data_IF_218254836524
#
_entry.id   IF_218254836524
#
_cell.length_a   1.000
_cell.length_b   1.000
_cell.length_c   1.000
_cell.angle_alpha   90.00
_cell.angle_beta   90.00
_cell.angle_gamma   90.00
#
_symmetry.space_group_name_H-M   'P 1'
#
loop_
_entity.id
_entity.type
_entity.pdbx_description
1 polymer ?
#
# COMPACT_ATOMS: atom_id res chain seq x y z
N UNK A 1 -59.24 10.53 -58.57
CA UNK A 1 -59.76 11.28 -57.27
C UNK A 1 -58.30 10.91 -56.22
N UNK A 2 -57.59 12.21 -56.52
CA UNK A 2 -57.79 12.82 -55.56
C UNK A 2 -56.30 12.89 -54.72
N UNK A 3 -55.75 13.00 -54.14
CA UNK A 3 -54.82 14.33 -53.73
C UNK A 3 -54.85 14.41 -52.32
N UNK A 4 -53.64 14.06 -51.61
CA UNK A 4 -52.16 15.24 -51.03
C UNK A 4 -53.19 15.73 -50.04
N UNK A 5 -52.12 16.73 -49.00
CA UNK A 5 -50.82 16.49 -48.27
C UNK A 5 -51.55 17.06 -46.92
N UNK A 6 -49.92 16.81 -46.42
CA UNK A 6 -49.47 17.88 -45.45
C UNK A 6 -50.15 19.07 -44.53
N UNK A 7 -49.49 19.67 -43.27
CA UNK A 7 -49.69 20.39 -42.50
C UNK A 7 -50.76 21.04 -41.65
N UNK A 8 -50.36 21.27 -40.71
CA UNK A 8 -49.56 22.52 -39.63
C UNK A 8 -49.45 22.25 -37.82
N UNK A 9 -48.21 22.31 -37.13
CA UNK A 9 -47.96 23.62 -36.56
C UNK A 9 -49.15 23.49 -35.76
N UNK A 10 -48.00 23.22 -34.48
CA UNK A 10 -48.35 24.44 -33.22
C UNK A 10 -49.74 25.17 -32.66
N UNK A 11 -49.89 24.72 -31.46
CA UNK A 11 -49.82 25.56 -30.14
C UNK A 11 -50.45 25.38 -29.05
N UNK A 12 -50.19 25.73 -27.88
CA UNK A 12 -50.59 25.78 -26.30
C UNK A 12 -51.10 24.46 -26.06
N UNK A 13 -50.94 23.99 -24.41
CA UNK A 13 -50.62 24.66 -23.11
C UNK A 13 -50.69 24.04 -22.23
N UNK A 14 -49.80 24.21 -21.06
CA UNK A 14 -49.86 24.52 -19.38
C UNK A 14 -50.76 22.85 -18.60
N UNK A 15 -49.96 21.86 -18.22
CA UNK A 15 -50.34 21.97 -16.79
C UNK A 15 -49.65 20.87 -16.15
N UNK A 16 -48.27 21.34 -15.47
CA UNK A 16 -48.01 20.98 -14.25
C UNK A 16 -47.84 19.13 -13.75
N UNK A 17 -46.88 18.80 -13.58
CA UNK A 17 -46.82 17.36 -12.41
C UNK A 17 -45.02 17.47 -12.21
N UNK A 18 -44.57 17.57 -11.14
CA UNK A 18 -43.14 17.79 -10.96
C UNK A 18 -42.44 16.50 -10.79
N UNK A 19 -41.05 16.40 -11.64
CA UNK A 19 -40.21 15.96 -11.33
C UNK A 19 -38.32 16.70 -10.84
N UNK A 20 -38.77 16.09 -8.89
CA UNK A 20 -37.72 17.19 -8.48
C UNK A 20 -36.58 16.87 -8.85
N UNK A 21 -35.67 17.92 -9.12
CA UNK A 21 -33.99 18.23 -10.25
C UNK A 21 -33.30 18.48 -8.66
N UNK A 22 -32.41 17.02 -8.67
CA UNK A 22 -31.42 17.34 -7.74
C UNK A 22 -30.50 18.73 -7.62
N UNK A 23 -30.46 19.23 -6.63
CA UNK A 23 -29.55 20.44 -6.72
C UNK A 23 -28.71 20.63 -7.39
N UNK A 24 -28.12 21.63 -8.31
CA UNK A 24 -26.90 21.92 -8.87
C UNK A 24 -25.47 21.19 -7.45
N UNK A 25 -24.89 21.48 -7.90
CA UNK A 25 -23.19 21.22 -6.51
C UNK A 25 -23.01 22.62 -7.05
N UNK A 26 -23.29 23.32 -5.66
CA UNK A 26 -22.22 24.32 -5.18
C UNK A 26 -21.19 24.52 -5.62
N UNK A 27 -20.15 25.10 -6.99
CA UNK A 27 -18.80 25.28 -6.81
C UNK A 27 -18.67 26.45 -5.49
N UNK A 28 -18.03 25.55 -4.49
CA UNK A 28 -17.55 26.33 -3.35
C UNK A 28 -16.11 26.79 -4.32
N UNK A 29 -16.00 27.80 -4.52
CA UNK A 29 -15.30 28.32 -5.17
C UNK A 29 -14.45 29.14 -3.82
N UNK A 30 -13.72 28.74 -3.52
CA UNK A 30 -13.33 29.42 -1.92
C UNK A 30 -12.75 30.61 -2.00
N UNK A 31 -13.11 31.62 -2.40
CA UNK A 31 -12.38 33.09 -1.88
C UNK A 31 -11.27 33.14 -1.51
N UNK A 32 -10.69 33.85 -1.84
CA UNK A 32 -8.80 34.07 -1.75
C UNK A 32 -9.33 34.33 -0.20
N UNK A 33 -8.04 33.87 1.00
CA UNK A 33 -8.51 34.64 2.12
C UNK A 33 -7.86 35.92 2.49
N UNK A 34 -8.82 36.47 2.86
CA UNK A 34 -8.17 37.82 3.01
C UNK A 34 -6.87 38.01 4.76
N UNK A 35 -5.85 39.08 4.19
CA UNK A 35 -5.16 39.13 5.24
C UNK A 35 -5.05 39.35 6.82
N UNK A 36 -6.55 39.05 6.87
CA UNK A 36 -6.63 39.53 8.38
C UNK A 36 -6.64 38.03 9.66
N UNK A 37 -6.83 36.77 8.76
CA UNK A 37 -6.97 35.90 9.80
C UNK A 37 -5.48 34.55 9.48
N UNK A 38 -4.26 35.39 9.13
CA UNK A 38 -3.28 34.60 9.33
C UNK A 38 -2.61 34.84 10.78
N UNK A 39 -2.23 33.66 10.94
CA UNK A 39 -1.95 32.81 12.01
C UNK A 39 -0.44 33.14 12.60
N UNK A 40 0.34 34.43 13.52
CA UNK A 40 1.78 34.41 13.31
C UNK A 40 2.93 33.40 14.38
N UNK A 41 4.26 33.37 14.26
CA UNK A 41 4.88 32.70 15.17
C UNK A 41 5.07 33.58 16.47
N UNK A 42 4.58 33.38 17.97
CA UNK A 42 4.34 34.29 18.92
C UNK A 42 6.33 33.79 19.56
N UNK A 43 7.35 33.31 18.65
CA UNK A 43 8.70 33.08 19.56
C UNK A 43 9.26 34.81 18.69
N UNK A 44 9.77 35.04 19.72
CA UNK A 44 10.78 36.31 19.58
C UNK A 44 11.79 36.19 18.70
N UNK A 45 12.23 37.03 17.18
CA UNK A 45 13.07 37.00 16.34
C UNK A 45 12.66 35.82 15.55
N UNK A 46 11.67 34.85 15.40
CA UNK A 46 11.39 34.04 14.45
C UNK A 46 10.71 34.74 13.20
N UNK A 47 11.12 34.38 12.47
CA UNK A 47 10.76 35.24 10.65
C UNK A 47 10.13 34.25 10.14
N UNK A 48 9.04 33.41 10.41
CA UNK A 48 8.41 32.42 9.86
C UNK A 48 6.89 33.37 9.11
N UNK A 49 6.89 32.74 7.88
CA UNK A 49 5.67 33.50 7.08
C UNK A 49 4.49 33.49 7.94
N UNK A 50 3.32 33.77 7.80
CA UNK A 50 2.09 34.00 8.58
C UNK A 50 1.86 32.58 7.76
N UNK A 51 0.84 31.80 8.66
CA UNK A 51 0.50 30.63 8.52
C UNK A 51 -1.32 30.66 8.58
N UNK A 52 -1.88 29.83 8.17
CA UNK A 52 -2.94 29.61 7.05
C UNK A 52 -4.19 29.23 8.17
N UNK A 53 -3.65 28.06 9.05
CA UNK A 53 -4.41 27.05 9.71
C UNK A 53 -3.56 26.90 11.26
N UNK A 54 -4.19 27.11 12.23
CA UNK A 54 -3.28 26.65 13.56
C UNK A 54 -3.04 25.05 13.66
N UNK A 55 -3.31 24.62 12.62
CA UNK A 55 -2.61 23.45 12.53
C UNK A 55 -1.03 23.44 11.70
N UNK A 56 -0.54 24.07 11.07
CA UNK A 56 0.31 24.93 10.44
C UNK A 56 1.09 25.78 11.71
N UNK A 57 0.60 26.50 12.43
CA UNK A 57 1.58 27.10 12.91
C UNK A 57 1.86 26.39 14.64
N UNK A 58 1.03 25.17 14.83
CA UNK A 58 1.56 24.26 15.48
C UNK A 58 2.57 23.18 15.08
N UNK A 59 2.41 22.94 14.26
CA UNK A 59 3.88 22.52 13.86
C UNK A 59 4.88 22.96 13.14
N UNK A 60 4.99 24.48 13.15
CA UNK A 60 6.10 25.15 13.02
C UNK A 60 6.79 25.07 14.86
N UNK A 61 5.96 25.61 15.32
CA UNK A 61 6.25 25.39 17.14
C UNK A 61 6.91 24.47 17.29
N UNK A 62 6.93 23.01 16.96
CA UNK A 62 7.70 21.99 16.97
C UNK A 62 9.41 22.44 17.18
N UNK A 63 9.57 23.29 15.90
CA UNK A 63 11.05 23.48 15.57
C UNK A 63 11.49 24.38 16.34
N UNK A 64 10.45 25.02 17.17
CA UNK A 64 11.10 25.61 18.45
C UNK A 64 11.33 24.88 19.50
N UNK A 65 10.84 24.25 19.59
CA UNK A 65 11.10 22.85 20.84
C UNK A 65 12.26 22.04 20.91
N UNK A 66 12.56 21.79 19.92
CA UNK A 66 13.92 20.65 18.97
C UNK A 66 13.66 19.63 19.59
N UNK A 67 11.84 19.20 19.55
CA UNK A 67 11.81 17.62 19.67
C UNK A 67 12.13 17.02 17.93
N UNK A 68 12.98 15.96 18.10
CA UNK A 68 13.16 14.83 16.90
C UNK A 68 12.77 13.90 17.22
N UNK A 69 11.13 13.24 17.07
CA UNK A 69 10.26 12.44 17.91
C UNK A 69 10.78 10.87 16.85
N UNK A 70 11.15 11.41 15.60
CA UNK A 70 11.26 10.22 14.70
C UNK A 70 12.25 10.01 14.13
N UNK A 71 13.31 9.43 14.45
CA UNK A 71 14.29 8.87 13.99
C UNK A 71 14.21 7.38 13.23
N UNK A 72 14.98 7.71 11.95
CA UNK A 72 15.25 6.18 10.85
C UNK A 72 15.62 5.18 11.92
N UNK A 73 15.35 4.03 11.61
CA UNK A 73 15.59 2.85 12.21
C UNK A 73 16.46 1.94 11.50
N UNK A 74 16.66 2.53 10.25
CA UNK A 74 17.86 2.12 8.91
C UNK A 74 19.31 1.58 10.03
N UNK A 75 19.82 1.16 10.14
CA UNK A 75 21.12 0.35 10.48
C UNK A 75 22.23 1.21 9.64
N UNK A 76 23.19 2.79 10.44
CA UNK A 76 23.81 3.33 10.01
C UNK A 76 23.96 4.36 9.83
N UNK A 77 22.48 4.87 9.57
CA UNK A 77 21.48 6.21 9.29
C UNK A 77 21.97 7.47 10.08
N UNK A 78 22.11 8.06 9.47
CA UNK A 78 22.78 9.47 10.56
C UNK A 78 21.17 10.08 11.00
N UNK A 79 20.10 9.59 10.64
CA UNK A 79 18.77 10.18 10.97
C UNK A 79 18.33 9.87 12.15
N UNK A 80 19.32 10.35 13.20
CA UNK A 80 18.56 9.59 14.39
C UNK A 80 18.84 10.34 15.51
N UNK A 81 18.62 10.42 16.95
CA UNK A 81 18.97 11.13 17.93
C UNK A 81 18.65 12.89 17.28
N UNK A 82 19.62 13.64 17.76
CA UNK A 82 19.37 15.06 17.28
C UNK A 82 19.33 15.52 15.99
N UNK A 83 19.30 14.50 15.47
CA UNK A 83 19.36 13.93 13.75
C UNK A 83 18.00 13.86 13.38
N UNK A 84 17.12 13.16 14.60
CA UNK A 84 15.98 12.41 13.86
C UNK A 84 14.59 13.69 13.54
N UNK A 85 13.52 12.99 12.53
CA UNK A 85 12.73 14.16 12.21
C UNK A 85 11.72 15.02 12.80
N UNK A 86 11.18 15.73 12.68
CA UNK A 86 9.99 16.16 13.51
C UNK A 86 8.61 15.85 13.00
N UNK A 87 8.72 15.24 12.42
CA UNK A 87 7.24 14.43 11.18
C UNK A 87 7.25 12.96 10.92
N UNK A 88 6.72 12.60 11.04
CA UNK A 88 6.53 11.34 10.28
C UNK A 88 6.34 11.40 9.15
N UNK A 89 5.48 12.18 8.64
CA UNK A 89 5.71 12.34 6.30
C UNK A 89 7.30 12.25 6.33
N UNK A 90 8.16 13.15 6.95
CA UNK A 90 9.25 13.20 6.67
C UNK A 90 10.31 11.94 6.60
N UNK A 91 9.93 11.45 7.84
CA UNK A 91 11.16 9.65 8.02
C UNK A 91 10.51 9.15 7.04
N UNK A 92 8.78 8.99 6.69
CA UNK A 92 8.42 8.47 5.76
C UNK A 92 8.73 8.54 4.26
N UNK A 93 9.21 9.64 3.86
CA UNK A 93 10.21 10.53 2.41
C UNK A 93 11.09 9.87 2.49
N UNK A 94 11.82 10.35 3.73
CA UNK A 94 13.58 9.99 3.52
C UNK A 94 13.40 8.43 3.41
N UNK A 95 13.01 7.43 3.75
CA UNK A 95 12.23 5.78 3.52
C UNK A 95 12.56 5.50 2.16
N UNK A 96 11.53 6.00 1.92
CA UNK A 96 11.20 5.88 0.61
C UNK A 96 12.15 6.21 -0.63
N UNK A 97 13.30 7.44 -0.06
CA UNK A 97 13.95 7.85 -0.94
C UNK A 97 15.19 7.57 -0.39
N UNK A 98 15.51 6.97 0.34
CA UNK A 98 16.68 6.91 0.71
C UNK A 98 17.41 5.16 1.24
N UNK A 99 16.31 4.27 1.31
CA UNK A 99 16.78 2.87 1.75
C UNK A 99 15.91 2.47 0.42
N UNK A 100 16.66 1.11 0.40
CA UNK A 100 15.81 -0.30 -0.27
C UNK A 100 15.89 -1.05 0.31
N UNK A 101 15.06 -2.60 -0.50
CA UNK A 101 14.22 -3.38 0.61
C UNK A 101 15.21 -4.09 1.48
N UNK A 102 16.42 -4.15 0.68
CA UNK A 102 17.24 -4.97 1.61
C UNK A 102 18.33 -4.20 2.46
N UNK A 103 18.12 -3.00 2.69
CA UNK A 103 18.49 -2.41 3.69
C UNK A 103 18.11 -2.56 5.17
N UNK A 104 19.21 -2.57 5.79
CA UNK A 104 18.49 -3.76 7.31
C UNK A 104 17.77 -2.49 8.07
N UNK A 105 16.90 -2.83 9.03
CA UNK A 105 16.66 -2.05 9.90
C UNK A 105 16.72 -2.54 11.26
N UNK A 106 16.88 -2.03 12.20
CA UNK A 106 16.88 -2.28 13.87
C UNK A 106 15.44 -1.93 14.19
N UNK A 107 15.04 -3.08 15.05
CA UNK A 107 13.79 -2.51 15.96
C UNK A 107 14.36 -2.07 17.19
N UNK A 108 13.02 -0.63 17.57
CA UNK A 108 14.05 0.43 18.81
C UNK A 108 13.54 -0.33 20.10
N UNK A 109 13.00 -1.30 20.02
CA UNK A 109 12.92 -1.86 21.41
C UNK A 109 13.76 -1.79 21.76
N UNK A 110 13.99 -1.56 23.45
CA UNK A 110 14.82 -2.08 24.22
C UNK A 110 15.01 -3.52 24.14
N UNK A 111 14.40 -4.16 24.13
CA UNK A 111 14.52 -5.86 24.50
C UNK A 111 14.72 -6.62 22.95
N UNK A 112 14.20 -5.86 21.91
CA UNK A 112 14.42 -6.79 20.21
C UNK A 112 15.79 -6.10 19.73
N UNK A 113 16.40 -7.26 19.43
CA UNK A 113 17.69 -6.89 18.88
C UNK A 113 17.71 -7.51 17.16
N UNK A 114 16.30 -7.84 16.85
CA UNK A 114 16.25 -7.93 15.65
C UNK A 114 16.81 -7.29 14.63
N UNK A 115 17.44 -7.44 13.25
CA UNK A 115 17.48 -6.60 12.19
C UNK A 115 17.04 -7.47 11.07
N UNK A 116 16.39 -6.31 10.02
CA UNK A 116 15.56 -7.02 9.23
C UNK A 116 15.80 -6.42 7.93
N UNK A 117 15.79 -7.09 6.89
CA UNK A 117 15.48 -5.69 5.69
C UNK A 117 14.40 -5.42 5.86
N UNK A 118 14.25 -3.96 4.62
CA UNK A 118 13.31 -3.20 5.54
C UNK A 118 12.07 -3.59 4.50
N UNK A 119 11.89 -4.29 3.78
CA UNK A 119 10.84 -4.93 3.24
C UNK A 119 10.34 -6.06 3.72
N UNK A 120 10.87 -6.10 4.87
CA UNK A 120 10.16 -7.44 6.19
C UNK A 120 9.86 -6.79 7.72
N UNK A 121 11.02 -5.74 7.65
CA UNK A 121 11.10 -5.26 9.18
C UNK A 121 9.55 -4.27 9.34
N UNK A 122 8.86 -3.82 8.01
CA UNK A 122 7.56 -3.06 8.15
C UNK A 122 6.53 -4.16 8.95
N UNK A 123 6.75 -5.64 8.52
CA UNK A 123 6.08 -6.56 9.31
C UNK A 123 5.87 -6.64 10.60
N UNK A 124 7.49 -6.47 10.99
CA UNK A 124 7.83 -6.62 12.66
C UNK A 124 7.62 -5.59 13.30
N UNK A 125 7.54 -4.61 13.14
CA UNK A 125 7.68 -3.85 13.07
C UNK A 125 5.88 -2.84 13.53
N UNK A 126 4.93 -3.21 12.49
CA UNK A 126 3.46 -3.33 12.62
C UNK A 126 2.59 -4.16 14.12
N UNK A 127 3.35 -4.65 14.67
CA UNK A 127 2.55 -5.47 15.30
C UNK A 127 3.04 -5.14 16.79
N UNK A 128 3.57 -3.99 17.15
CA UNK A 128 4.11 -3.48 18.28
C UNK A 128 3.33 -2.00 19.17
N UNK A 129 3.96 -1.25 18.16
CA UNK A 129 3.32 0.25 18.17
C UNK A 129 2.84 0.95 17.33
N UNK A 130 2.02 1.34 17.99
CA UNK A 130 0.44 1.96 17.66
C UNK A 130 0.52 3.42 17.41
N UNK A 131 1.79 3.85 17.66
CA UNK A 131 2.38 5.37 17.42
C UNK A 131 3.11 5.74 15.88
N UNK A 132 3.33 7.07 15.69
CA UNK A 132 3.22 7.51 14.49
C UNK A 132 4.66 6.85 13.81
N UNK A 133 5.56 6.75 14.07
CA UNK A 133 6.16 5.95 13.99
C UNK A 133 5.78 4.43 13.35
N UNK A 134 5.03 3.61 14.05
CA UNK A 134 4.00 2.30 13.23
C UNK A 134 3.58 2.78 12.29
N UNK A 135 2.39 3.55 12.26
CA UNK A 135 1.68 4.31 10.90
C UNK A 135 2.80 4.23 9.42
N UNK A 136 3.77 5.00 10.09
CA UNK A 136 5.07 5.27 8.81
C UNK A 136 5.52 3.83 8.35
N UNK A 137 5.67 2.49 9.05
CA UNK A 137 6.08 1.54 8.35
C UNK A 137 5.04 0.33 8.06
N UNK A 138 3.98 0.92 8.81
CA UNK A 138 2.52 0.20 7.93
C UNK A 138 2.30 0.86 6.79
N UNK A 139 2.36 1.86 6.65
CA UNK A 139 2.18 2.29 4.90
C UNK A 139 3.19 2.25 3.97
N UNK A 140 4.71 1.85 4.69
CA UNK A 140 5.36 1.18 3.65
C UNK A 140 5.24 -0.22 3.41
N UNK A 141 4.64 -0.90 4.21
CA UNK A 141 4.20 -2.46 3.65
C UNK A 141 3.54 -2.57 2.45
N UNK A 142 2.34 -1.57 2.22
CA UNK A 142 1.82 -1.72 1.30
C UNK A 142 2.06 -1.13 -0.19
N UNK A 143 3.31 -0.26 0.09
CA UNK A 143 3.98 0.16 -1.18
C UNK A 143 4.69 -0.54 -1.91
N UNK A 144 4.19 -0.67 -3.38
CA UNK A 144 5.02 -1.50 -4.51
C UNK A 144 5.74 -0.44 -5.11
N UNK A 145 7.22 -0.43 -5.12
CA UNK A 145 8.27 0.10 -6.40
C UNK A 145 8.48 -0.54 -7.52
N UNK A 146 8.55 0.38 -8.73
CA UNK A 146 9.49 -1.02 -10.21
C UNK A 146 10.55 -1.05 -9.60
N UNK A 147 10.51 -2.46 -9.81
CA UNK A 147 12.18 -3.14 -9.73
C UNK A 147 13.31 -2.49 -10.65
N UNK A 148 12.25 -1.77 -11.41
CA UNK A 148 13.67 -1.50 -12.43
C UNK A 148 14.39 -0.20 -12.34
N UNK A 149 15.74 -0.18 -11.65
CA UNK A 149 16.55 1.04 -11.17
C UNK A 149 16.46 1.95 -11.91
N UNK A 150 16.29 3.65 -11.28
CA UNK A 150 16.39 4.83 -11.75
C UNK A 150 14.59 4.59 -11.69
N UNK A 151 13.91 4.25 -11.82
CA UNK A 151 12.24 3.94 -12.33
C UNK A 151 11.72 5.08 -11.17
N UNK A 152 10.85 5.49 -10.82
CA UNK A 152 10.63 6.63 -9.98
C UNK A 152 8.79 5.90 -9.63
N UNK A 153 8.57 5.46 -10.41
CA UNK A 153 6.82 4.68 -10.36
C UNK A 153 6.95 3.84 -8.53
N UNK A 154 6.08 4.26 -7.60
CA UNK A 154 5.25 3.43 -6.95
C UNK A 154 3.91 2.99 -7.22
N UNK A 155 3.19 1.82 -7.18
CA UNK A 155 2.36 1.46 -6.46
C UNK A 155 1.62 2.06 -4.92
N UNK A 156 0.61 2.81 -4.75
CA UNK A 156 0.53 3.33 -3.19
C UNK A 156 -1.01 2.80 -2.99
N UNK A 157 -1.07 1.62 -2.49
CA UNK A 157 -2.39 1.68 -1.93
C UNK A 157 -3.16 2.55 -1.07
N UNK A 158 -4.23 3.53 -1.85
CA UNK A 158 -5.05 4.41 -1.27
C UNK A 158 -6.78 3.77 -0.10
N UNK A 159 -6.42 3.80 1.02
CA UNK A 159 -7.63 2.96 1.36
C UNK A 159 -9.26 3.58 1.17
N UNK A 160 -9.16 4.40 0.28
CA UNK A 160 -10.65 5.30 0.04
C UNK A 160 -11.13 4.55 -1.62
N UNK A 161 -10.24 3.43 -2.29
CA UNK A 161 -11.61 3.08 -3.12
C UNK A 161 -12.67 1.46 -2.33
N UNK A 162 -13.75 1.47 -2.33
CA UNK A 162 -14.60 0.48 -2.19
C UNK A 162 -14.77 -0.07 -3.41
N UNK A 163 -13.67 -0.40 -4.20
CA UNK A 163 -13.19 -1.61 -5.18
C UNK A 163 -11.30 -1.66 -4.45
N UNK A 164 -12.08 -3.09 -3.82
CA UNK A 164 -10.83 -4.00 -3.55
C UNK A 164 -9.67 -4.36 -4.66
N UNK A 165 -10.02 -3.43 -5.99
CA UNK A 165 -9.73 -4.28 -7.12
C UNK A 165 -8.22 -3.33 -7.53
N UNK A 166 -7.67 -2.09 -7.01
CA UNK A 166 -6.87 -1.88 -7.69
C UNK A 166 -5.81 -2.44 -6.83
N UNK A 167 -5.36 -4.13 -8.24
CA UNK A 167 -4.45 -4.80 -7.47
C UNK A 167 -2.88 -4.44 -8.11
N UNK A 168 -2.06 -4.97 -7.59
CA UNK A 168 -0.62 -5.27 -8.55
C UNK A 168 -1.08 -5.58 -9.70
N UNK A 169 -1.89 -5.30 -10.41
CA UNK A 169 -2.04 -5.08 -11.87
C UNK A 169 -1.32 -3.97 -12.32
N UNK A 170 -1.81 -3.01 -12.05
CA UNK A 170 -1.20 -1.65 -12.58
C UNK A 170 0.78 -1.27 -12.63
N UNK A 171 1.18 -2.29 -11.74
CA UNK A 171 2.29 -2.51 -11.82
C UNK A 171 3.25 -3.20 -13.15
N UNK A 172 2.11 -4.40 -13.03
CA UNK A 172 2.12 -4.71 -14.47
C UNK A 172 2.04 -4.19 -15.73
N UNK A 173 1.03 -3.59 -15.88
CA UNK A 173 0.61 -2.46 -16.76
C UNK A 173 1.71 -1.30 -16.94
N UNK A 174 2.42 -0.45 -16.00
CA UNK A 174 3.16 0.21 -15.65
C UNK A 174 4.49 -0.97 -16.55
N UNK A 175 4.46 -2.12 -15.70
CA UNK A 175 5.93 -2.47 -16.79
C UNK A 175 5.88 -2.60 -18.16
N UNK A 176 4.79 -2.98 -18.74
CA UNK A 176 4.62 -3.25 -19.98
C UNK A 176 4.82 -2.00 -20.76
N UNK A 177 4.22 -0.37 -20.64
CA UNK A 177 4.01 0.51 -20.55
C UNK A 177 4.62 1.58 -20.94
N UNK A 178 5.57 1.25 -19.70
CA UNK A 178 6.47 2.39 -19.56
C UNK A 178 8.11 1.64 -19.29
N UNK A 179 8.32 0.57 -20.03
CA UNK A 179 9.57 0.05 -20.43
C UNK A 179 9.21 -1.26 -21.30
N UNK A 180 10.25 -0.74 -22.45
CA UNK A 180 10.14 -1.77 -23.32
C UNK A 180 10.86 -3.43 -22.84
N UNK A 181 10.67 -3.67 -23.96
CA UNK A 181 10.98 -5.45 -23.48
C UNK A 181 12.53 -5.60 -23.19
N UNK A 182 13.37 -4.64 -24.07
CA UNK A 182 14.83 -4.79 -23.86
C UNK A 182 15.32 -4.18 -22.50
N UNK A 183 14.60 -3.18 -22.75
CA UNK A 183 15.04 -2.64 -20.81
C UNK A 183 14.50 -3.64 -20.13
N UNK A 184 13.24 -4.29 -19.70
CA UNK A 184 12.90 -5.35 -18.44
C UNK A 184 14.38 -6.23 -18.89
N UNK A 185 14.42 -7.26 -20.25
CA UNK A 185 15.14 -8.47 -19.81
C UNK A 185 16.35 -7.58 -19.67
N UNK A 186 17.08 -6.53 -19.44
CA UNK A 186 18.31 -6.16 -18.78
C UNK A 186 18.04 -6.16 -17.13
N UNK A 187 17.46 -5.96 -17.26
CA UNK A 187 16.77 -6.39 -15.32
C UNK A 187 16.11 -7.29 -14.73
N UNK A 188 16.37 -8.54 -15.92
CA UNK A 188 15.13 -9.88 -15.93
C UNK A 188 15.51 -10.04 -13.91
N UNK A 189 16.86 -10.41 -13.77
CA UNK A 189 17.19 -10.85 -12.42
C UNK A 189 16.07 -9.97 -11.02
N UNK A 190 15.99 -8.88 -11.11
CA UNK A 190 15.38 -7.77 -10.19
C UNK A 190 13.96 -8.10 -10.56
N UNK A 191 13.26 -8.39 -11.58
CA UNK A 191 12.14 -8.72 -11.75
C UNK A 191 11.50 -9.67 -11.65
N UNK A 192 12.08 -10.67 -11.59
CA UNK A 192 12.48 -12.15 -11.38
C UNK A 192 12.54 -11.91 -9.65
N UNK A 193 13.23 -11.44 -9.19
CA UNK A 193 13.21 -11.57 -7.24
C UNK A 193 11.72 -10.66 -6.57
N UNK A 194 11.23 -9.93 -7.78
CA UNK A 194 10.08 -9.27 -7.40
C UNK A 194 8.80 -10.03 -7.49
N UNK A 195 8.69 -10.77 -8.19
CA UNK A 195 7.72 -12.04 -8.64
C UNK A 195 7.18 -11.86 -10.32
N UNK A 196 8.07 -11.19 -11.13
CA UNK A 196 7.55 -10.95 -12.46
C UNK A 196 8.26 -11.87 -13.47
N UNK A 197 8.15 -11.94 -14.83
CA UNK A 197 8.59 -12.30 -15.85
C UNK A 197 9.06 -11.41 -16.83
N UNK A 198 10.13 -10.95 -16.90
CA UNK A 198 10.54 -9.89 -17.76
C UNK A 198 10.05 -9.65 -19.03
N UNK A 199 9.77 -10.52 -20.12
CA UNK A 199 9.63 -10.05 -21.17
C UNK A 199 7.81 -9.88 -21.16
N UNK A 200 6.76 -10.86 -20.32
CA UNK A 200 5.42 -10.68 -20.47
C UNK A 200 5.06 -9.91 -18.99
N UNK A 201 5.83 -9.45 -18.41
CA UNK A 201 5.42 -8.65 -16.98
C UNK A 201 3.87 -10.13 -16.17
N UNK A 202 3.90 -11.33 -16.62
CA UNK A 202 3.34 -11.66 -15.98
C UNK A 202 3.86 -12.32 -14.51
N UNK A 203 3.19 -12.55 -13.17
CA UNK A 203 2.69 -12.85 -12.34
C UNK A 203 3.91 -14.74 -12.24
N UNK A 204 5.26 -14.71 -11.59
CA UNK A 204 5.79 -15.76 -11.65
C UNK A 204 5.36 -16.45 -10.63
N UNK A 205 5.54 -17.61 -10.07
CA UNK A 205 5.36 -18.96 -9.02
C UNK A 205 6.69 -18.47 -8.51
N UNK A 206 6.78 -18.23 -7.36
CA UNK A 206 8.56 -18.43 -7.00
C UNK A 206 8.77 -19.89 -6.45
N UNK A 207 8.42 -20.74 -6.02
CA UNK A 207 8.15 -21.97 -5.82
C UNK A 207 8.64 -22.84 -6.80
N UNK A 208 7.93 -22.79 -7.88
CA UNK A 208 7.90 -23.78 -9.03
C UNK A 208 8.97 -23.67 -9.67
N UNK A 209 9.50 -24.89 -9.89
CA UNK A 209 10.64 -24.86 -11.13
C UNK A 209 10.97 -24.55 -12.44
N UNK A 210 9.62 -24.63 -13.20
CA UNK A 210 9.47 -23.69 -14.28
C UNK A 210 8.10 -23.78 -14.94
N UNK A 211 7.65 -22.52 -16.10
CA UNK A 211 6.22 -22.43 -16.19
C UNK A 211 4.96 -21.74 -15.78
N UNK A 212 5.22 -21.77 -14.23
CA UNK A 212 3.81 -21.73 -13.42
C UNK A 212 3.94 -19.58 -13.76
N UNK A 213 3.47 -19.30 -14.85
CA UNK A 213 3.22 -17.78 -15.08
C UNK A 213 1.47 -17.65 -14.93
N UNK A 214 1.43 -16.19 -14.65
CA UNK A 214 -0.13 -15.76 -14.63
C UNK A 214 0.09 -14.53 -14.78
N UNK A 215 -1.24 -14.39 -16.17
CA UNK A 215 -1.83 -13.21 -16.17
C UNK A 215 -1.93 -12.07 -15.18
N UNK A 216 -3.02 -12.84 -13.72
CA UNK A 216 -3.42 -11.59 -13.09
C UNK A 216 -2.46 -12.43 -11.74
N UNK A 217 -2.68 -11.93 -10.42
CA UNK A 217 -2.28 -12.67 -9.21
C UNK A 217 -3.32 -13.07 -8.72
N UNK A 218 -4.90 -12.92 -8.73
CA UNK A 218 -5.73 -14.05 -8.45
C UNK A 218 -5.33 -15.30 -8.94
N UNK A 219 -4.78 -15.55 -10.31
CA UNK A 219 -4.77 -16.63 -11.04
C UNK A 219 -3.43 -17.52 -10.01
N UNK A 220 -2.84 -16.73 -9.39
CA UNK A 220 -1.18 -16.70 -8.92
C UNK A 220 -1.94 -17.10 -7.22
N UNK A 221 -3.39 -16.52 -6.77
CA UNK A 221 -3.12 -16.53 -5.09
C UNK A 221 -4.14 -18.15 -5.19
N UNK A 222 -4.63 -18.49 -6.59
CA UNK A 222 -5.44 -19.64 -6.60
C UNK A 222 -4.69 -20.59 -6.55
N UNK A 223 -3.46 -21.01 -7.25
CA UNK A 223 -2.34 -21.80 -7.90
C UNK A 223 -1.39 -22.05 -6.25
N UNK A 224 -1.25 -21.11 -5.67
CA UNK A 224 -0.60 -21.17 -4.44
C UNK A 224 -1.43 -21.99 -3.34
N UNK A 225 -2.83 -21.40 -3.30
CA UNK A 225 -3.73 -22.01 -2.17
C UNK A 225 -3.58 -23.98 -2.85
N UNK A 226 -3.79 -23.99 -4.57
CA UNK A 226 -3.43 -25.60 -4.70
C UNK A 226 -2.56 -26.29 -4.45
N UNK A 227 -1.70 -25.45 -4.21
CA UNK A 227 -0.20 -25.97 -4.88
C UNK A 227 0.88 -26.34 -3.17
N UNK A 228 0.50 -25.60 -2.92
CA UNK A 228 1.85 -24.74 -1.74
C UNK A 228 0.96 -24.34 -0.60
N UNK A 229 0.00 -24.55 -0.65
CA UNK A 229 -0.54 -24.08 1.38
C UNK A 229 -1.12 -25.60 1.94
N UNK A 230 -0.33 -25.88 2.48
CA UNK A 230 -0.82 -27.02 3.83
C UNK A 230 -1.22 -26.14 5.24
N UNK A 231 -2.51 -25.58 5.08
CA UNK A 231 -2.85 -25.16 6.18
C UNK A 231 -4.61 -26.23 6.36
N UNK A 232 -5.14 -25.75 7.51
CA UNK A 232 -6.46 -26.31 7.46
C UNK A 232 -7.70 -25.74 6.03
N UNK A 233 -7.92 -26.73 5.74
CA UNK A 233 -9.27 -26.73 5.15
C UNK A 233 -10.45 -26.42 5.61
N UNK A 234 -11.44 -25.24 6.38
CA UNK A 234 -12.32 -25.64 7.18
C UNK A 234 -13.03 -26.17 7.77
N UNK A 235 -12.53 -26.97 9.25
CA UNK A 235 -13.28 -27.66 10.17
C UNK A 235 -13.72 -28.85 9.85
N UNK A 236 -15.02 -27.59 9.43
CA UNK A 236 -16.53 -28.31 9.09
C UNK A 236 -16.80 -28.75 7.63
N UNK A 237 -15.62 -28.95 6.72
CA UNK A 237 -15.59 -29.86 5.56
C UNK A 237 -14.03 -29.96 4.94
N UNK A 238 -13.77 -30.57 5.61
CA UNK A 238 -12.30 -31.62 5.60
C UNK A 238 -12.13 -32.06 3.85
N UNK A 239 -12.99 -32.41 3.48
CA UNK A 239 -12.93 -32.75 1.68
C UNK A 239 -12.83 -31.86 0.80
N UNK A 240 -12.68 -30.99 1.06
CA UNK A 240 -13.14 -29.27 0.65
C UNK A 240 -14.32 -29.04 0.00
N UNK A 241 -15.72 -29.63 0.41
CA UNK A 241 -16.80 -29.41 0.17
C UNK A 241 -17.82 -28.44 0.35
N UNK A 242 -16.64 -27.22 0.85
CA UNK A 242 -17.82 -26.10 1.82
C UNK A 242 -18.40 -25.31 1.08
N UNK A 243 -19.53 -24.81 1.28
CA UNK A 243 -20.65 -23.96 0.32
C UNK A 243 -19.33 -22.74 0.00
N UNK A 244 -19.81 -22.21 -1.16
CA UNK A 244 -19.13 -21.10 -1.25
C UNK A 244 -18.88 -19.55 -0.39
N UNK A 245 -19.97 -19.74 0.64
CA UNK A 245 -20.02 -18.46 1.56
C UNK A 245 -19.43 -19.14 2.57
N UNK A 246 -18.52 -20.20 2.39
CA UNK A 246 -18.03 -20.66 3.68
C UNK A 246 -16.36 -19.52 4.62
N UNK A 247 -16.33 -19.11 5.21
CA UNK A 247 -14.88 -18.05 5.85
C UNK A 247 -13.78 -19.01 5.37
N UNK A 248 -13.88 -20.13 5.56
CA UNK A 248 -12.51 -20.95 5.26
C UNK A 248 -11.76 -21.12 3.52
N UNK A 249 -13.04 -20.53 2.93
CA UNK A 249 -12.69 -19.98 1.36
C UNK A 249 -12.27 -18.45 1.04
N UNK A 250 -12.08 -17.91 2.26
CA UNK A 250 -11.46 -16.96 2.00
C UNK A 250 -10.11 -16.26 2.64
N UNK A 251 -9.32 -16.11 1.76
CA UNK A 251 -7.60 -15.61 1.50
C UNK A 251 -7.15 -15.55 2.93
N UNK A 252 -7.77 -14.45 3.76
CA UNK A 252 -7.74 -14.03 4.56
C UNK A 252 -7.44 -14.98 6.45
N UNK A 253 -8.50 -15.82 5.94
CA UNK A 253 -8.89 -16.90 7.09
C UNK A 253 -7.60 -17.87 6.82
N UNK A 254 -7.45 -18.48 5.86
CA UNK A 254 -6.68 -19.51 5.24
C UNK A 254 -5.10 -19.15 5.53
N UNK A 255 -4.99 -17.75 4.89
CA UNK A 255 -3.25 -17.56 5.45
C UNK A 255 -3.01 -17.20 7.03
N UNK A 256 -3.95 -17.28 7.98
CA UNK A 256 -4.00 -16.71 9.65
C UNK A 256 -4.00 -17.91 10.34
N UNK A 257 -4.70 -19.04 9.53
CA UNK A 257 -5.06 -20.10 10.43
C UNK A 257 -4.10 -21.51 9.34
N UNK A 258 -3.08 -21.05 9.16
CA UNK A 258 -1.75 -22.07 8.73
C UNK A 258 -1.30 -22.58 9.81
N UNK A 259 -1.05 -23.46 10.04
CA UNK A 259 -0.59 -24.43 11.29
C UNK A 259 0.62 -25.05 10.77
N UNK A 260 0.60 -25.24 9.40
CA UNK A 260 1.96 -26.36 8.92
C UNK A 260 2.66 -24.89 7.81
N UNK A 261 3.79 -25.04 7.68
CA UNK A 261 4.43 -23.84 6.68
C UNK A 261 5.46 -24.37 5.85
N UNK A 262 5.24 -24.91 4.64
CA UNK A 262 6.45 -25.84 3.90
C UNK A 262 7.38 -25.27 4.08
N UNK A 263 8.85 -25.37 3.78
CA UNK A 263 10.12 -24.58 3.83
C UNK A 263 10.16 -24.11 2.77
N UNK A 264 10.26 -24.49 1.87
CA UNK A 264 9.58 -23.48 -0.08
C UNK A 264 8.87 -22.62 0.09
N UNK A 265 7.57 -22.57 1.07
CA UNK A 265 7.11 -21.43 1.32
C UNK A 265 8.08 -19.78 2.00
N UNK A 266 8.39 -20.36 2.98
CA UNK A 266 9.49 -19.79 3.83
C UNK A 266 10.78 -19.15 3.16
N UNK A 267 11.55 -19.75 2.66
CA UNK A 267 12.76 -19.62 1.70
C UNK A 267 11.85 -18.27 0.62
N UNK A 268 11.00 -18.71 -0.07
CA UNK A 268 10.19 -17.47 -1.22
C UNK A 268 9.55 -16.55 -0.73
N UNK A 269 8.71 -16.43 0.54
CA UNK A 269 7.71 -15.40 1.58
C UNK A 269 8.21 -14.02 1.00
N UNK A 270 9.47 -13.87 0.83
CA UNK A 270 9.65 -12.22 0.22
C UNK A 270 9.40 -12.02 -0.76
N UNK A 271 9.58 -12.64 -2.07
CA UNK A 271 8.98 -12.67 -3.27
C UNK A 271 7.23 -12.47 -3.11
N UNK A 272 7.10 -13.91 -2.35
CA UNK A 272 5.14 -13.72 -2.37
C UNK A 272 4.59 -12.65 -1.82
N UNK A 273 5.38 -11.58 -0.88
CA UNK A 273 4.94 -10.63 -0.13
C UNK A 273 5.10 -9.45 -1.30
N UNK A 274 5.84 -9.72 -2.14
CA UNK A 274 5.87 -8.45 -3.55
C UNK A 274 4.75 -8.78 -4.23
N UNK A 275 4.22 -9.92 -4.39
CA UNK A 275 3.24 -10.53 -5.33
C UNK A 275 1.78 -10.61 -4.76
N UNK A 276 1.71 -10.37 -3.33
CA UNK A 276 0.40 -10.78 -2.75
C UNK A 276 0.24 -9.86 -1.58
N UNK A 277 -0.51 -8.59 -1.50
CA UNK A 277 -0.88 -7.80 -0.61
C UNK A 277 -1.50 -8.52 0.79
N UNK A 278 -1.67 -9.44 0.87
CA UNK A 278 -2.70 -10.02 1.60
C UNK A 278 -1.93 -11.24 2.79
N UNK A 279 -0.61 -11.56 1.77
CA UNK A 279 0.31 -12.54 2.43
C UNK A 279 1.11 -11.86 3.59
N UNK A 280 1.43 -10.98 4.42
CA UNK A 280 1.65 -10.17 5.32
C UNK A 280 0.61 -10.72 6.31
N UNK A 281 -0.24 -11.19 6.53
CA UNK A 281 -0.88 -12.18 7.27
C UNK A 281 -0.87 -13.34 7.74
N UNK A 282 -0.04 -14.30 6.44
CA UNK A 282 0.41 -15.45 6.65
C UNK A 282 1.35 -16.00 7.98
N UNK A 283 1.02 -16.92 8.83
CA UNK A 283 1.93 -17.17 10.00
C UNK A 283 3.27 -17.79 9.56
N UNK A 284 3.75 -17.32 8.24
CA UNK A 284 5.35 -17.44 7.94
C UNK A 284 6.13 -16.89 8.07
N UNK A 285 4.90 -15.45 9.17
CA UNK A 285 6.23 -13.89 9.49
C UNK A 285 6.31 -14.41 10.68
N UNK A 286 5.86 -15.40 11.69
CA UNK A 286 5.72 -15.71 13.16
C UNK A 286 7.23 -15.65 13.63
N UNK A 287 8.24 -16.42 12.96
CA UNK A 287 9.56 -15.95 13.11
C UNK A 287 10.28 -14.45 13.20
N UNK A 288 9.97 -13.61 12.52
CA UNK A 288 9.84 -12.08 12.42
C UNK A 288 8.54 -11.31 13.25
N UNK A 289 8.04 -11.90 13.95
CA UNK A 289 7.37 -10.72 14.57
C UNK A 289 8.23 -10.36 16.04
N UNK A 290 7.69 -9.38 16.39
CA UNK A 290 8.38 -8.23 17.73
C UNK A 290 7.41 -9.72 19.00
N UNK A 291 8.81 -10.36 19.51
CA UNK A 291 7.66 -10.49 20.62
C UNK A 291 7.95 -9.42 22.12
N UNK A 292 6.55 -9.69 22.52
CA UNK A 292 7.00 -9.10 23.81
C UNK A 292 7.20 -10.55 24.45
N UNK A 293 8.02 -10.06 25.46
CA UNK A 293 8.40 -11.04 26.72
C UNK A 293 7.40 -10.89 27.46
N UNK A 294 6.65 -12.36 27.26
CA UNK A 294 5.38 -12.89 28.41
C UNK A 294 6.14 -13.14 29.60
N UNK A 295 6.58 -12.61 30.38
CA UNK A 295 6.24 -12.88 31.87
C UNK A 295 5.12 -13.92 32.14
#
# INVERSE_FOLDING_TARGET
MEARPSNDSLMRSTLSKGLHAPAPFGQNVLDPPTPNDLIVCSVKGCISKPFKRQAELNRHMKKHEGKTDYPCLAVGCKRTGTQAFTRPDKLKAHVIAGHHDDDLFKCYKPDCSVELPRGVFALHYSDWNNGPIGDVFYSLREMRKCPIPKCTFWLIRTYWSQSEQYGLEDLQAHLLEKHDARGRANFAGLLRQAGYDSITAEVMCPICPTNNRFARHEDFYAHYFLQHFHGPICDDHSDASCPDTCQGREDYWRLTHSSSIPEEVRQHRRTILSIWPAFPRSSVWNDVRCQSKQE
#
